data_IF_292605288049
#
_entry.id   IF_292605288049
#
_cell.length_a   1.000
_cell.length_b   1.000
_cell.length_c   1.000
_cell.angle_alpha   90.00
_cell.angle_beta   90.00
_cell.angle_gamma   90.00
#
_symmetry.space_group_name_H-M   'P 1'
#
loop_
_entity.id
_entity.type
_entity.pdbx_description
1 polymer ?
2 non-polymer ?
3 non-polymer ?
4 water ?
#
# COMPACT_ATOMS: atom_id res chain seq x y z
N UNK A 1 7.34 38.29 -10.54
CA UNK A 1 6.34 39.29 -10.11
C UNK A 1 6.36 39.40 -8.60
N UNK A 2 5.76 40.46 -8.09
CA UNK A 2 5.58 40.66 -6.66
C UNK A 2 4.19 40.20 -6.25
N UNK A 3 4.14 39.30 -5.28
CA UNK A 3 2.88 38.85 -4.66
C UNK A 3 2.91 39.43 -3.25
N UNK A 4 1.77 39.41 -2.57
CA UNK A 4 1.65 40.09 -1.27
C UNK A 4 0.90 39.24 -0.25
N UNK A 5 1.35 39.30 1.01
CA UNK A 5 0.58 38.76 2.14
C UNK A 5 0.63 39.78 3.30
N UNK A 6 0.06 39.43 4.46
CA UNK A 6 -0.04 40.39 5.57
C UNK A 6 1.32 40.83 6.14
N UNK A 7 2.40 40.12 5.86
CA UNK A 7 3.74 40.61 6.20
C UNK A 7 4.32 41.58 5.17
N UNK A 8 3.73 41.65 3.98
CA UNK A 8 4.26 42.52 2.93
C UNK A 8 4.36 41.83 1.58
N UNK A 9 5.28 42.31 0.74
CA UNK A 9 5.43 41.73 -0.59
C UNK A 9 6.75 40.95 -0.77
N UNK A 10 6.74 40.07 -1.76
CA UNK A 10 7.83 39.13 -1.99
C UNK A 10 7.82 38.71 -3.46
N UNK A 11 9.00 38.53 -4.04
CA UNK A 11 9.11 38.17 -5.45
C UNK A 11 8.77 36.69 -5.64
N UNK A 12 7.97 36.40 -6.67
CA UNK A 12 7.67 35.03 -7.04
C UNK A 12 8.02 34.90 -8.51
N UNK A 13 8.72 33.81 -8.90
CA UNK A 13 9.07 33.66 -10.32
C UNK A 13 7.82 33.73 -11.17
N UNK A 14 7.91 34.46 -12.28
CA UNK A 14 6.81 34.61 -13.21
C UNK A 14 6.30 33.26 -13.71
N UNK A 15 7.20 32.30 -13.87
CA UNK A 15 6.84 30.98 -14.39
C UNK A 15 6.01 30.14 -13.38
N UNK A 16 5.97 30.53 -12.11
CA UNK A 16 5.28 29.72 -11.09
C UNK A 16 3.90 30.29 -10.76
N UNK A 17 3.00 29.41 -10.33
CA UNK A 17 1.60 29.76 -10.11
C UNK A 17 1.25 29.99 -8.64
N UNK A 18 2.18 29.71 -7.72
CA UNK A 18 1.91 29.94 -6.31
C UNK A 18 2.07 31.40 -5.96
N UNK A 19 1.79 31.74 -4.71
CA UNK A 19 1.77 33.14 -4.29
C UNK A 19 2.67 33.45 -3.10
N UNK A 20 2.31 34.51 -2.39
CA UNK A 20 3.19 35.13 -1.40
C UNK A 20 3.55 34.16 -0.31
N UNK A 21 2.54 33.51 0.25
CA UNK A 21 2.71 32.68 1.41
C UNK A 21 3.53 31.43 1.08
N UNK A 22 3.26 30.82 -0.08
CA UNK A 22 4.04 29.66 -0.50
C UNK A 22 5.48 30.08 -0.69
N UNK A 23 5.69 31.21 -1.35
CA UNK A 23 7.04 31.66 -1.65
C UNK A 23 7.80 31.99 -0.38
N UNK A 24 7.09 32.63 0.54
CA UNK A 24 7.70 33.07 1.79
C UNK A 24 8.17 31.87 2.57
N UNK A 25 7.34 30.85 2.60
CA UNK A 25 7.55 29.69 3.45
C UNK A 25 8.31 28.55 2.75
N UNK A 26 8.74 28.84 1.52
CA UNK A 26 9.61 27.98 0.76
C UNK A 26 11.03 28.31 1.18
N UNK A 27 11.17 29.33 2.02
CA UNK A 27 12.46 29.68 2.60
C UNK A 27 12.55 29.34 4.11
N UNK A 28 11.41 29.22 4.77
CA UNK A 28 11.38 28.90 6.19
C UNK A 28 11.55 27.43 6.48
N UNK A 29 11.35 26.56 5.46
CA UNK A 29 11.39 25.11 5.70
C UNK A 29 12.19 24.34 4.69
N UNK A 30 13.44 24.76 4.50
CA UNK A 30 14.33 23.93 3.72
C UNK A 30 14.64 22.72 4.58
N UNK A 31 13.66 21.85 4.85
CA UNK A 31 14.01 20.63 5.60
C UNK A 31 13.99 19.41 4.65
N UNK A 32 15.16 18.83 4.40
CA UNK A 32 15.31 17.58 3.63
C UNK A 32 14.66 17.76 2.26
N UNK A 33 14.13 16.70 1.68
CA UNK A 33 13.69 16.76 0.28
C UNK A 33 12.28 16.21 0.05
N UNK A 34 11.67 15.64 1.07
CA UNK A 34 10.34 15.10 0.93
C UNK A 34 9.31 16.22 0.82
N UNK A 35 8.47 16.13 -0.20
CA UNK A 35 7.39 17.06 -0.48
C UNK A 35 6.06 16.32 -0.37
N UNK A 36 4.96 17.05 -0.34
CA UNK A 36 3.66 16.40 -0.28
C UNK A 36 3.52 15.52 -1.52
N UNK A 37 2.84 14.38 -1.37
CA UNK A 37 2.69 13.44 -2.47
C UNK A 37 1.66 13.99 -3.47
N UNK A 38 1.78 13.60 -4.74
CA UNK A 38 0.74 13.95 -5.69
C UNK A 38 -0.65 13.48 -5.25
N UNK A 39 -0.76 12.27 -4.70
CA UNK A 39 -2.03 11.76 -4.18
C UNK A 39 -2.68 12.76 -3.22
N UNK A 40 -1.88 13.28 -2.30
CA UNK A 40 -2.37 14.21 -1.30
C UNK A 40 -2.75 15.55 -1.94
N UNK A 41 -1.90 16.06 -2.82
CA UNK A 41 -2.17 17.31 -3.53
C UNK A 41 -3.50 17.17 -4.34
N UNK A 42 -3.66 16.04 -5.01
CA UNK A 42 -4.88 15.75 -5.77
C UNK A 42 -6.11 15.70 -4.91
N UNK A 43 -6.00 15.13 -3.72
CA UNK A 43 -7.13 15.04 -2.80
C UNK A 43 -7.51 16.46 -2.30
N UNK A 44 -6.49 17.28 -2.05
CA UNK A 44 -6.73 18.66 -1.66
C UNK A 44 -7.45 19.42 -2.80
N UNK A 45 -7.00 19.22 -4.03
CA UNK A 45 -7.61 19.87 -5.19
C UNK A 45 -9.04 19.40 -5.36
N UNK A 46 -9.29 18.12 -5.09
CA UNK A 46 -10.65 17.59 -5.17
C UNK A 46 -11.57 18.31 -4.16
N UNK A 47 -11.09 18.55 -2.95
CA UNK A 47 -11.88 19.30 -1.98
C UNK A 47 -12.19 20.70 -2.50
N UNK A 48 -11.20 21.36 -3.09
CA UNK A 48 -11.43 22.71 -3.63
C UNK A 48 -12.45 22.67 -4.78
N UNK A 49 -12.37 21.64 -5.60
CA UNK A 49 -13.32 21.42 -6.69
C UNK A 49 -14.73 21.24 -6.12
N UNK A 50 -14.85 20.42 -5.10
CA UNK A 50 -16.13 20.11 -4.49
C UNK A 50 -16.73 21.33 -3.79
N UNK A 51 -15.90 22.07 -3.05
CA UNK A 51 -16.31 23.28 -2.35
C UNK A 51 -16.85 24.32 -3.34
N UNK A 52 -16.19 24.50 -4.49
CA UNK A 52 -16.63 25.44 -5.52
C UNK A 52 -17.99 25.06 -6.07
N UNK A 53 -18.18 23.78 -6.36
CA UNK A 53 -19.43 23.28 -6.88
C UNK A 53 -20.54 23.47 -5.86
N UNK A 54 -20.28 23.10 -4.61
CA UNK A 54 -21.27 23.22 -3.57
C UNK A 54 -21.61 24.71 -3.31
N UNK A 55 -20.59 25.56 -3.27
CA UNK A 55 -20.75 26.97 -2.97
C UNK A 55 -21.51 27.65 -4.12
N UNK A 56 -21.30 27.20 -5.36
CA UNK A 56 -22.11 27.61 -6.49
C UNK A 56 -23.57 27.20 -6.28
N UNK A 57 -23.80 25.92 -6.00
CA UNK A 57 -25.14 25.42 -5.82
C UNK A 57 -25.86 26.14 -4.68
N UNK A 58 -25.17 26.48 -3.61
CA UNK A 58 -25.74 27.24 -2.49
C UNK A 58 -25.98 28.76 -2.81
N UNK A 59 -25.45 29.24 -3.93
CA UNK A 59 -25.64 30.63 -4.33
C UNK A 59 -24.66 31.62 -3.73
N UNK A 60 -23.62 31.13 -3.04
CA UNK A 60 -22.70 32.03 -2.32
C UNK A 60 -21.46 32.39 -3.12
N UNK A 61 -21.25 31.70 -4.23
CA UNK A 61 -20.09 31.93 -5.09
C UNK A 61 -20.55 32.15 -6.54
N UNK A 62 -19.98 33.16 -7.20
CA UNK A 62 -20.35 33.47 -8.57
C UNK A 62 -19.96 32.32 -9.50
N UNK A 63 -20.79 32.12 -10.51
CA UNK A 63 -20.60 31.03 -11.46
C UNK A 63 -19.28 31.11 -12.19
N UNK A 64 -18.89 32.31 -12.60
CA UNK A 64 -17.65 32.40 -13.35
C UNK A 64 -16.43 31.94 -12.52
N UNK A 65 -16.38 32.37 -11.26
CA UNK A 65 -15.31 31.99 -10.36
C UNK A 65 -15.37 30.48 -10.07
N UNK A 66 -16.56 29.98 -9.77
CA UNK A 66 -16.77 28.59 -9.49
C UNK A 66 -16.26 27.71 -10.64
N UNK A 67 -16.68 28.03 -11.86
CA UNK A 67 -16.27 27.27 -13.04
C UNK A 67 -14.75 27.32 -13.25
N UNK A 68 -14.15 28.49 -13.08
CA UNK A 68 -12.71 28.64 -13.26
C UNK A 68 -11.95 27.85 -12.18
N UNK A 69 -12.46 27.85 -10.95
CA UNK A 69 -11.83 27.11 -9.85
C UNK A 69 -11.91 25.59 -10.12
N UNK A 70 -13.09 25.12 -10.52
CA UNK A 70 -13.28 23.74 -10.89
C UNK A 70 -12.28 23.36 -12.01
N UNK A 71 -12.17 24.19 -13.04
CA UNK A 71 -11.31 23.87 -14.18
C UNK A 71 -9.83 23.79 -13.76
N UNK A 72 -9.42 24.73 -12.90
CA UNK A 72 -8.06 24.77 -12.38
C UNK A 72 -7.76 23.53 -11.53
N UNK A 73 -8.70 23.17 -10.65
CA UNK A 73 -8.57 21.98 -9.82
C UNK A 73 -8.42 20.73 -10.72
N UNK A 74 -9.21 20.66 -11.78
CA UNK A 74 -9.13 19.51 -12.69
C UNK A 74 -7.77 19.39 -13.36
N UNK A 75 -7.16 20.53 -13.70
CA UNK A 75 -5.84 20.51 -14.30
C UNK A 75 -4.82 19.94 -13.32
N UNK A 76 -4.91 20.34 -12.05
CA UNK A 76 -4.03 19.80 -11.01
C UNK A 76 -4.20 18.28 -10.89
N UNK A 77 -5.46 17.84 -10.83
CA UNK A 77 -5.80 16.44 -10.73
C UNK A 77 -5.30 15.64 -11.96
N UNK A 78 -5.34 16.26 -13.14
CA UNK A 78 -4.84 15.60 -14.35
C UNK A 78 -3.30 15.57 -14.42
N UNK A 79 -2.61 16.11 -13.43
CA UNK A 79 -1.15 16.07 -13.38
C UNK A 79 -0.45 17.19 -14.13
N UNK A 80 -1.17 18.24 -14.49
CA UNK A 80 -0.59 19.33 -15.31
C UNK A 80 0.16 20.42 -14.53
N UNK A 81 0.29 20.30 -13.22
CA UNK A 81 0.95 21.36 -12.42
C UNK A 81 1.87 20.80 -11.41
N UNK A 82 2.60 19.77 -11.85
CA UNK A 82 3.52 19.00 -11.02
C UNK A 82 4.54 19.86 -10.32
N UNK A 83 4.95 20.97 -10.94
CA UNK A 83 6.00 21.81 -10.35
C UNK A 83 5.48 22.98 -9.47
N UNK A 84 4.19 23.05 -9.19
CA UNK A 84 3.61 24.19 -8.47
C UNK A 84 3.40 23.94 -6.98
N UNK A 85 3.95 22.82 -6.48
CA UNK A 85 3.77 22.41 -5.09
C UNK A 85 5.11 22.04 -4.45
N UNK A 86 5.88 23.07 -4.06
CA UNK A 86 7.26 22.94 -3.69
C UNK A 86 7.54 22.76 -2.21
N UNK A 87 6.50 22.70 -1.39
CA UNK A 87 6.69 22.69 0.04
C UNK A 87 6.99 21.31 0.59
N UNK A 88 7.74 21.32 1.67
CA UNK A 88 8.13 20.15 2.40
C UNK A 88 6.99 19.56 3.22
N UNK A 89 7.13 18.27 3.47
CA UNK A 89 6.31 17.57 4.42
C UNK A 89 6.51 18.19 5.79
N UNK A 90 7.76 18.57 6.07
CA UNK A 90 8.18 19.01 7.41
C UNK A 90 7.83 20.49 7.53
N UNK A 91 6.53 20.75 7.72
CA UNK A 91 6.00 22.11 7.72
C UNK A 91 5.05 22.29 8.92
N UNK A 92 4.17 23.29 8.87
CA UNK A 92 3.07 23.43 9.82
C UNK A 92 2.42 22.06 10.02
N UNK A 93 2.20 21.65 11.25
CA UNK A 93 1.63 20.34 11.56
C UNK A 93 0.17 20.13 11.17
N UNK A 94 -0.49 21.24 10.87
CA UNK A 94 -1.87 21.21 10.39
C UNK A 94 -1.94 21.09 8.89
N UNK A 95 -0.81 21.22 8.21
CA UNK A 95 -0.82 21.30 6.75
C UNK A 95 -1.32 22.62 6.18
N UNK A 96 -1.42 23.67 7.02
CA UNK A 96 -1.85 24.99 6.56
C UNK A 96 -1.04 25.52 5.38
N UNK A 97 0.27 25.42 5.43
CA UNK A 97 1.10 25.97 4.36
C UNK A 97 0.73 25.32 3.03
N UNK A 98 0.48 24.01 3.04
CA UNK A 98 0.05 23.30 1.83
C UNK A 98 -1.40 23.65 1.43
N UNK A 99 -2.32 23.80 2.39
CA UNK A 99 -3.64 24.32 2.03
C UNK A 99 -3.52 25.67 1.27
N UNK A 100 -2.71 26.57 1.78
CA UNK A 100 -2.46 27.88 1.16
C UNK A 100 -1.85 27.72 -0.23
N UNK A 101 -0.95 26.73 -0.36
CA UNK A 101 -0.32 26.44 -1.66
C UNK A 101 -1.43 26.09 -2.70
N UNK A 102 -2.39 25.25 -2.33
CA UNK A 102 -3.49 24.92 -3.23
C UNK A 102 -4.32 26.18 -3.54
N UNK A 103 -4.65 26.96 -2.51
CA UNK A 103 -5.50 28.14 -2.68
C UNK A 103 -4.86 29.13 -3.64
N UNK A 104 -3.57 29.38 -3.48
CA UNK A 104 -2.85 30.35 -4.29
C UNK A 104 -2.70 29.87 -5.72
N UNK A 105 -2.32 28.61 -5.91
CA UNK A 105 -2.13 28.09 -7.26
C UNK A 105 -3.47 28.09 -8.02
N UNK A 106 -4.53 27.64 -7.37
CA UNK A 106 -5.82 27.57 -7.99
C UNK A 106 -6.35 29.00 -8.28
N UNK A 107 -6.14 29.93 -7.36
CA UNK A 107 -6.55 31.34 -7.56
C UNK A 107 -5.83 31.95 -8.76
N UNK A 108 -4.52 31.81 -8.83
CA UNK A 108 -3.76 32.34 -9.96
C UNK A 108 -4.17 31.72 -11.30
N UNK A 109 -4.37 30.41 -11.31
CA UNK A 109 -4.73 29.73 -12.54
C UNK A 109 -6.15 30.03 -12.97
N UNK A 110 -7.08 30.00 -12.02
CA UNK A 110 -8.48 30.36 -12.27
C UNK A 110 -8.55 31.81 -12.84
N UNK A 111 -7.73 32.69 -12.28
CA UNK A 111 -7.68 34.07 -12.76
C UNK A 111 -7.29 34.11 -14.25
N UNK A 112 -6.28 33.33 -14.65
CA UNK A 112 -5.91 33.19 -16.07
C UNK A 112 -7.07 32.66 -16.90
N UNK A 113 -7.76 31.66 -16.38
CA UNK A 113 -8.88 31.09 -17.09
C UNK A 113 -10.04 32.06 -17.29
N UNK A 114 -10.15 33.08 -16.44
CA UNK A 114 -11.16 34.14 -16.57
C UNK A 114 -10.70 35.31 -17.45
N UNK A 115 -9.53 35.21 -18.07
CA UNK A 115 -8.97 36.27 -18.91
C UNK A 115 -8.08 37.24 -18.14
N UNK A 116 -7.82 36.93 -16.86
CA UNK A 116 -7.02 37.79 -16.02
C UNK A 116 -5.55 37.37 -15.92
N UNK A 117 -4.88 37.90 -14.91
CA UNK A 117 -3.45 37.70 -14.73
C UNK A 117 -3.16 37.04 -13.37
N UNK A 118 -1.99 36.41 -13.30
CA UNK A 118 -1.43 35.94 -12.05
C UNK A 118 -1.06 37.11 -11.19
N UNK A 119 -1.18 36.94 -9.88
CA UNK A 119 -0.61 37.91 -8.93
C UNK A 119 -1.64 38.84 -8.33
N UNK A 120 -1.20 40.02 -7.91
CA UNK A 120 -2.00 40.90 -7.06
C UNK A 120 -3.28 41.38 -7.75
N UNK A 121 -3.31 41.39 -9.08
CA UNK A 121 -4.51 41.82 -9.81
C UNK A 121 -5.59 40.76 -9.98
N UNK A 122 -5.34 39.53 -9.51
CA UNK A 122 -6.21 38.41 -9.84
C UNK A 122 -7.66 38.63 -9.41
N UNK A 123 -8.57 38.10 -10.20
CA UNK A 123 -10.00 38.17 -9.92
C UNK A 123 -10.44 37.16 -8.85
N UNK A 124 -9.70 36.04 -8.74
CA UNK A 124 -10.03 34.99 -7.79
C UNK A 124 -9.09 35.07 -6.57
N UNK A 125 -9.69 35.15 -5.38
CA UNK A 125 -8.96 35.34 -4.13
C UNK A 125 -8.67 33.97 -3.48
N UNK A 126 -7.39 33.70 -3.15
CA UNK A 126 -7.07 32.40 -2.52
C UNK A 126 -7.89 32.09 -1.28
N UNK A 127 -7.98 33.03 -0.34
CA UNK A 127 -8.73 32.78 0.88
C UNK A 127 -10.22 32.96 0.70
N UNK A 128 -10.64 34.10 0.14
CA UNK A 128 -12.06 34.44 0.12
C UNK A 128 -12.86 33.62 -0.89
N UNK A 129 -12.23 33.19 -1.98
CA UNK A 129 -12.94 32.36 -2.98
C UNK A 129 -12.56 30.85 -2.95
N UNK A 130 -11.28 30.55 -3.11
CA UNK A 130 -10.85 29.13 -3.23
C UNK A 130 -11.07 28.42 -1.90
N UNK A 131 -10.77 29.12 -0.81
CA UNK A 131 -10.94 28.60 0.56
C UNK A 131 -12.29 28.93 1.21
N UNK A 132 -13.26 29.39 0.42
CA UNK A 132 -14.55 29.81 0.99
C UNK A 132 -15.24 28.69 1.74
N UNK A 133 -15.62 28.99 2.98
CA UNK A 133 -16.35 28.05 3.82
C UNK A 133 -15.51 26.98 4.52
N UNK A 134 -14.19 27.07 4.37
CA UNK A 134 -13.26 26.04 4.83
C UNK A 134 -12.29 26.62 5.83
N UNK A 135 -11.63 25.72 6.55
CA UNK A 135 -10.49 26.08 7.38
C UNK A 135 -9.38 25.11 6.99
N UNK A 136 -8.14 25.55 7.09
CA UNK A 136 -7.01 24.61 7.02
C UNK A 136 -7.19 23.43 7.97
N UNK A 137 -7.84 23.68 9.10
CA UNK A 137 -7.96 22.70 10.15
C UNK A 137 -8.88 21.56 9.76
N UNK A 138 -9.89 21.80 8.94
CA UNK A 138 -10.80 20.75 8.56
C UNK A 138 -10.56 20.21 7.14
N UNK A 139 -9.88 21.01 6.31
CA UNK A 139 -9.48 20.59 4.96
C UNK A 139 -8.42 19.47 5.00
N UNK A 140 -7.37 19.63 5.81
CA UNK A 140 -6.26 18.70 5.75
C UNK A 140 -6.66 17.29 6.23
N UNK A 141 -7.38 17.19 7.36
CA UNK A 141 -7.85 15.86 7.75
C UNK A 141 -8.72 15.23 6.69
N UNK A 142 -9.56 16.05 6.05
CA UNK A 142 -10.41 15.56 4.98
C UNK A 142 -9.58 14.99 3.84
N UNK A 143 -8.54 15.70 3.44
CA UNK A 143 -7.69 15.26 2.33
C UNK A 143 -6.90 13.98 2.68
N UNK A 144 -6.48 13.84 3.93
CA UNK A 144 -5.80 12.64 4.37
C UNK A 144 -6.69 11.40 4.18
N UNK A 145 -7.95 11.53 4.58
CA UNK A 145 -8.88 10.44 4.52
C UNK A 145 -9.17 10.08 3.09
N UNK A 146 -9.43 11.09 2.25
CA UNK A 146 -9.71 10.87 0.82
C UNK A 146 -8.50 10.21 0.13
N UNK A 147 -7.33 10.80 0.32
CA UNK A 147 -6.14 10.30 -0.35
C UNK A 147 -5.92 8.81 0.05
N UNK A 148 -6.01 8.51 1.33
CA UNK A 148 -5.76 7.12 1.79
C UNK A 148 -6.81 6.15 1.24
N UNK A 149 -8.09 6.52 1.32
CA UNK A 149 -9.19 5.66 0.88
C UNK A 149 -9.10 5.38 -0.64
N UNK A 150 -8.88 6.42 -1.44
CA UNK A 150 -8.82 6.24 -2.88
C UNK A 150 -7.58 5.39 -3.26
N UNK A 151 -6.46 5.61 -2.58
CA UNK A 151 -5.25 4.86 -2.90
C UNK A 151 -5.47 3.38 -2.56
N UNK A 152 -6.16 3.12 -1.46
CA UNK A 152 -6.52 1.76 -1.07
C UNK A 152 -7.43 1.09 -2.12
N UNK A 153 -8.50 1.77 -2.50
CA UNK A 153 -9.48 1.18 -3.39
C UNK A 153 -8.99 1.08 -4.83
N UNK A 154 -8.35 2.13 -5.33
CA UNK A 154 -7.99 2.19 -6.74
C UNK A 154 -6.62 1.60 -7.08
N UNK A 155 -5.72 1.53 -6.09
CA UNK A 155 -4.36 1.11 -6.36
C UNK A 155 -4.03 -0.18 -5.65
N UNK A 156 -4.16 -0.24 -4.32
CA UNK A 156 -3.75 -1.41 -3.56
C UNK A 156 -4.64 -2.65 -3.73
N UNK A 157 -5.95 -2.50 -3.51
CA UNK A 157 -6.81 -3.69 -3.58
C UNK A 157 -6.73 -4.36 -4.97
N UNK A 158 -6.72 -3.61 -6.06
CA UNK A 158 -6.65 -4.33 -7.33
C UNK A 158 -5.33 -5.07 -7.52
N UNK A 159 -4.23 -4.49 -7.04
CA UNK A 159 -2.93 -5.14 -7.16
C UNK A 159 -2.92 -6.45 -6.33
N UNK A 160 -3.47 -6.39 -5.12
CA UNK A 160 -3.54 -7.57 -4.29
C UNK A 160 -4.41 -8.65 -4.93
N UNK A 161 -5.53 -8.26 -5.53
CA UNK A 161 -6.40 -9.20 -6.18
C UNK A 161 -5.72 -9.85 -7.40
N UNK A 162 -4.94 -9.08 -8.14
CA UNK A 162 -4.20 -9.62 -9.30
C UNK A 162 -3.18 -10.67 -8.82
N UNK A 163 -2.42 -10.33 -7.78
CA UNK A 163 -1.42 -11.31 -7.28
C UNK A 163 -2.12 -12.54 -6.74
N UNK A 164 -3.24 -12.34 -6.05
CA UNK A 164 -4.01 -13.44 -5.52
C UNK A 164 -4.48 -14.39 -6.63
N UNK A 165 -5.03 -13.84 -7.71
CA UNK A 165 -5.49 -14.62 -8.84
C UNK A 165 -4.34 -15.46 -9.43
N UNK A 166 -3.16 -14.86 -9.56
CA UNK A 166 -2.02 -15.55 -10.12
C UNK A 166 -1.59 -16.71 -9.24
N UNK A 167 -1.47 -16.46 -7.94
CA UNK A 167 -1.01 -17.50 -7.03
C UNK A 167 -2.06 -18.62 -6.91
N UNK A 168 -3.33 -18.27 -7.08
CA UNK A 168 -4.38 -19.28 -7.04
C UNK A 168 -4.37 -20.14 -8.32
N UNK A 169 -4.09 -19.52 -9.47
CA UNK A 169 -3.91 -20.27 -10.72
C UNK A 169 -2.70 -21.19 -10.57
N UNK A 170 -1.63 -20.71 -9.94
CA UNK A 170 -0.48 -21.56 -9.69
C UNK A 170 -0.81 -22.71 -8.74
N UNK A 171 -1.54 -22.40 -7.66
CA UNK A 171 -1.97 -23.42 -6.73
C UNK A 171 -2.72 -24.57 -7.45
N UNK A 172 -3.66 -24.20 -8.31
CA UNK A 172 -4.43 -25.16 -9.07
C UNK A 172 -3.51 -26.02 -9.95
N UNK A 173 -2.60 -25.36 -10.67
CA UNK A 173 -1.67 -26.04 -11.56
C UNK A 173 -0.73 -26.98 -10.82
N UNK A 174 -0.40 -26.67 -9.56
CA UNK A 174 0.56 -27.45 -8.79
C UNK A 174 -0.09 -28.39 -7.78
N UNK A 175 -1.41 -28.59 -7.89
CA UNK A 175 -2.19 -29.34 -6.92
C UNK A 175 -1.77 -30.82 -6.77
N UNK A 176 -1.15 -31.38 -7.80
CA UNK A 176 -0.74 -32.78 -7.74
C UNK A 176 0.76 -32.96 -7.54
N UNK A 177 1.52 -31.88 -7.30
CA UNK A 177 2.96 -31.99 -7.07
C UNK A 177 3.25 -32.17 -5.59
N UNK A 178 3.63 -33.40 -5.21
CA UNK A 178 3.91 -33.71 -3.81
C UNK A 178 5.33 -33.31 -3.47
N UNK A 179 5.50 -32.61 -2.35
CA UNK A 179 6.81 -32.13 -1.93
C UNK A 179 6.98 -32.34 -0.43
N UNK A 180 8.22 -32.23 0.02
CA UNK A 180 8.58 -32.31 1.43
C UNK A 180 8.16 -31.00 2.14
N UNK A 181 7.43 -31.10 3.23
CA UNK A 181 7.17 -29.97 4.09
C UNK A 181 8.43 -29.58 4.85
N UNK A 182 8.43 -28.34 5.35
CA UNK A 182 9.49 -27.88 6.25
C UNK A 182 8.90 -27.13 7.40
N UNK A 183 9.21 -27.59 8.61
CA UNK A 183 8.86 -26.91 9.83
C UNK A 183 10.15 -26.74 10.63
N UNK A 184 10.34 -25.55 11.21
CA UNK A 184 11.57 -25.18 11.89
C UNK A 184 12.78 -25.21 10.96
N UNK A 185 12.52 -25.18 9.65
CA UNK A 185 13.51 -25.31 8.55
C UNK A 185 13.89 -26.77 8.27
N UNK A 186 13.33 -27.72 9.03
CA UNK A 186 13.73 -29.12 8.94
C UNK A 186 12.73 -29.93 8.08
N UNK A 187 13.24 -30.98 7.44
CA UNK A 187 12.41 -31.90 6.66
C UNK A 187 11.20 -32.32 7.50
N UNK A 188 10.02 -32.29 6.92
CA UNK A 188 8.78 -32.61 7.64
C UNK A 188 7.81 -33.37 6.74
N UNK A 189 6.63 -33.67 7.27
CA UNK A 189 5.49 -34.29 6.57
C UNK A 189 5.28 -33.68 5.18
N UNK A 190 4.95 -34.51 4.19
CA UNK A 190 4.66 -33.97 2.85
C UNK A 190 3.38 -33.15 2.73
N UNK A 191 3.34 -32.30 1.71
CA UNK A 191 2.11 -31.62 1.25
C UNK A 191 2.31 -31.34 -0.22
N UNK A 192 1.27 -30.90 -0.91
CA UNK A 192 1.48 -30.51 -2.30
C UNK A 192 1.96 -29.06 -2.43
N UNK A 193 2.67 -28.79 -3.52
CA UNK A 193 3.12 -27.46 -3.82
C UNK A 193 1.89 -26.56 -3.94
N UNK A 194 0.81 -27.12 -4.48
CA UNK A 194 -0.47 -26.41 -4.55
C UNK A 194 -1.04 -26.02 -3.20
N UNK A 195 -0.97 -26.94 -2.24
CA UNK A 195 -1.45 -26.66 -0.89
C UNK A 195 -0.63 -25.51 -0.27
N UNK A 196 0.69 -25.54 -0.44
CA UNK A 196 1.57 -24.51 0.11
C UNK A 196 1.21 -23.16 -0.49
N UNK A 197 1.00 -23.14 -1.81
CA UNK A 197 0.58 -21.93 -2.50
C UNK A 197 -0.82 -21.47 -2.06
N UNK A 198 -1.71 -22.42 -1.74
CA UNK A 198 -3.04 -22.06 -1.30
C UNK A 198 -2.97 -21.26 0.02
N UNK A 199 -1.93 -21.50 0.82
CA UNK A 199 -1.68 -20.70 2.01
C UNK A 199 -1.46 -19.23 1.67
N UNK A 200 -0.60 -18.98 0.69
CA UNK A 200 -0.32 -17.61 0.24
C UNK A 200 -1.60 -16.92 -0.25
N UNK A 201 -2.39 -17.65 -1.05
CA UNK A 201 -3.65 -17.14 -1.59
C UNK A 201 -4.58 -16.75 -0.44
N UNK A 202 -4.69 -17.62 0.55
CA UNK A 202 -5.55 -17.34 1.72
C UNK A 202 -5.02 -16.15 2.51
N UNK A 203 -3.71 -15.99 2.64
CA UNK A 203 -3.14 -14.81 3.32
C UNK A 203 -3.57 -13.51 2.59
N UNK A 204 -3.53 -13.54 1.24
CA UNK A 204 -3.96 -12.40 0.46
C UNK A 204 -5.46 -12.12 0.64
N UNK A 205 -6.31 -13.16 0.61
CA UNK A 205 -7.75 -13.00 0.89
C UNK A 205 -8.00 -12.34 2.25
N UNK A 206 -7.32 -12.82 3.27
CA UNK A 206 -7.44 -12.29 4.61
C UNK A 206 -7.03 -10.83 4.64
N UNK A 207 -5.90 -10.52 4.00
CA UNK A 207 -5.37 -9.16 3.97
C UNK A 207 -6.29 -8.19 3.26
N UNK A 208 -6.87 -8.64 2.15
CA UNK A 208 -7.80 -7.81 1.42
C UNK A 208 -9.00 -7.46 2.33
N UNK A 209 -9.52 -8.43 3.07
CA UNK A 209 -10.65 -8.19 3.95
C UNK A 209 -10.26 -7.25 5.10
N UNK A 210 -9.05 -7.43 5.62
CA UNK A 210 -8.57 -6.55 6.70
C UNK A 210 -8.41 -5.12 6.25
N UNK A 211 -7.87 -4.92 5.05
CA UNK A 211 -7.72 -3.59 4.51
C UNK A 211 -9.11 -2.94 4.27
N UNK A 212 -10.05 -3.71 3.73
CA UNK A 212 -11.40 -3.22 3.51
C UNK A 212 -12.06 -2.78 4.81
N UNK A 213 -11.68 -3.42 5.91
CA UNK A 213 -12.22 -3.07 7.23
C UNK A 213 -11.81 -1.66 7.69
N UNK A 214 -10.77 -1.08 7.07
CA UNK A 214 -10.31 0.29 7.36
C UNK A 214 -11.09 1.36 6.62
N UNK A 215 -11.89 0.98 5.63
CA UNK A 215 -12.51 1.98 4.75
C UNK A 215 -13.62 2.79 5.43
N UNK A 216 -14.54 2.15 6.16
CA UNK A 216 -15.65 2.95 6.73
C UNK A 216 -15.23 4.15 7.56
N UNK A 217 -14.16 4.02 8.34
CA UNK A 217 -13.67 5.14 9.17
C UNK A 217 -12.99 6.20 8.32
N UNK A 218 -12.22 5.76 7.32
CA UNK A 218 -11.61 6.69 6.37
C UNK A 218 -12.68 7.49 5.59
N UNK A 219 -13.84 6.87 5.34
CA UNK A 219 -14.88 7.55 4.58
C UNK A 219 -15.53 8.72 5.35
N UNK A 220 -15.24 8.83 6.64
CA UNK A 220 -15.77 9.90 7.44
C UNK A 220 -14.95 11.19 7.35
N UNK A 221 -15.58 12.26 6.82
CA UNK A 221 -14.86 13.48 6.49
C UNK A 221 -15.08 14.61 7.50
N UNK A 222 -13.97 15.27 7.85
CA UNK A 222 -13.98 16.36 8.82
C UNK A 222 -14.57 17.64 8.24
N UNK A 223 -14.67 17.72 6.91
CA UNK A 223 -15.00 18.97 6.24
C UNK A 223 -16.31 19.54 6.77
N UNK A 224 -16.25 20.79 7.25
CA UNK A 224 -17.41 21.43 7.89
C UNK A 224 -17.23 21.62 9.38
N UNK A 225 -16.19 21.02 9.97
CA UNK A 225 -15.88 21.24 11.38
C UNK A 225 -15.28 22.62 11.66
N UNK A 226 -14.80 23.27 10.61
CA UNK A 226 -14.11 24.56 10.65
C UNK A 226 -12.95 24.51 11.64
N UNK A 227 -12.76 25.54 12.46
CA UNK A 227 -11.50 25.71 13.20
C UNK A 227 -11.25 24.63 14.27
N UNK A 228 -12.29 24.28 15.03
CA UNK A 228 -12.12 23.40 16.17
C UNK A 228 -13.12 22.25 16.26
N UNK A 229 -13.94 22.08 15.24
CA UNK A 229 -14.89 20.97 15.22
C UNK A 229 -16.35 21.36 15.31
N UNK A 230 -16.63 22.58 15.79
CA UNK A 230 -18.01 23.03 16.06
C UNK A 230 -18.79 23.38 14.80
N UNK A 231 -18.10 23.64 13.69
CA UNK A 231 -18.77 24.13 12.48
C UNK A 231 -19.09 25.62 12.48
N UNK A 232 -18.60 26.37 13.47
CA UNK A 232 -18.76 27.83 13.52
C UNK A 232 -18.33 28.44 12.20
N UNK A 233 -19.23 29.27 11.65
CA UNK A 233 -18.99 30.06 10.43
C UNK A 233 -19.08 29.26 9.14
N UNK A 234 -19.43 27.99 9.23
CA UNK A 234 -19.71 27.20 8.05
C UNK A 234 -21.15 27.46 7.63
N UNK A 235 -21.39 27.48 6.33
CA UNK A 235 -22.75 27.39 5.84
C UNK A 235 -23.33 26.08 6.35
N UNK A 236 -24.58 26.10 6.83
CA UNK A 236 -25.18 24.91 7.45
C UNK A 236 -25.31 23.69 6.55
N UNK A 237 -25.33 23.88 5.24
CA UNK A 237 -25.43 22.78 4.30
C UNK A 237 -24.08 22.34 3.71
N UNK A 238 -23.01 23.03 4.05
CA UNK A 238 -21.72 22.79 3.40
C UNK A 238 -21.17 21.39 3.71
N UNK A 239 -21.19 20.99 4.98
CA UNK A 239 -20.59 19.69 5.41
C UNK A 239 -21.17 18.51 4.63
N UNK A 240 -22.49 18.42 4.60
CA UNK A 240 -23.21 17.36 3.92
C UNK A 240 -23.00 17.49 2.42
N UNK A 241 -23.07 18.72 1.93
CA UNK A 241 -22.96 18.96 0.51
C UNK A 241 -21.60 18.56 -0.05
N UNK A 242 -20.54 18.97 0.64
CA UNK A 242 -19.19 18.65 0.17
C UNK A 242 -18.94 17.15 0.21
N UNK A 243 -19.40 16.49 1.28
CA UNK A 243 -19.18 15.05 1.40
C UNK A 243 -19.91 14.30 0.27
N UNK A 244 -21.15 14.72 -0.04
CA UNK A 244 -21.90 14.10 -1.14
C UNK A 244 -21.20 14.30 -2.48
N UNK A 245 -20.68 15.51 -2.67
CA UNK A 245 -19.99 15.83 -3.93
C UNK A 245 -18.67 15.06 -4.06
N UNK A 246 -17.95 14.88 -2.96
CA UNK A 246 -16.72 14.07 -2.97
C UNK A 246 -17.09 12.62 -3.29
N UNK A 247 -18.18 12.14 -2.70
CA UNK A 247 -18.75 10.84 -3.05
C UNK A 247 -19.05 10.67 -4.53
N UNK A 248 -19.70 11.67 -5.12
CA UNK A 248 -20.04 11.64 -6.56
C UNK A 248 -18.77 11.63 -7.40
N UNK A 249 -17.81 12.46 -7.03
CA UNK A 249 -16.59 12.59 -7.80
C UNK A 249 -15.74 11.31 -7.79
N UNK A 250 -15.76 10.58 -6.68
CA UNK A 250 -14.84 9.45 -6.46
C UNK A 250 -15.48 8.09 -6.70
N UNK A 251 -16.81 8.04 -6.61
CA UNK A 251 -17.54 6.79 -6.67
C UNK A 251 -17.56 6.03 -5.35
N UNK A 252 -17.07 6.65 -4.27
CA UNK A 252 -16.97 5.96 -3.00
C UNK A 252 -17.93 6.59 -1.98
N UNK A 253 -18.39 5.81 -0.98
CA UNK A 253 -19.41 6.35 -0.07
C UNK A 253 -18.85 7.25 1.06
N UNK A 254 -18.20 8.34 0.69
CA UNK A 254 -17.79 9.35 1.65
C UNK A 254 -19.01 9.97 2.34
N UNK A 255 -18.86 10.27 3.62
CA UNK A 255 -19.92 10.85 4.42
C UNK A 255 -19.34 11.87 5.35
N UNK A 256 -20.18 12.78 5.83
CA UNK A 256 -19.73 13.75 6.81
C UNK A 256 -19.51 13.02 8.14
N UNK A 257 -18.39 13.28 8.78
CA UNK A 257 -18.05 12.55 10.03
C UNK A 257 -19.10 12.83 11.08
N UNK A 258 -19.67 11.78 11.71
CA UNK A 258 -20.64 12.02 12.76
C UNK A 258 -20.05 12.79 13.96
N UNK A 259 -18.75 12.64 14.21
CA UNK A 259 -18.10 13.47 15.23
C UNK A 259 -16.88 14.21 14.67
N UNK A 260 -17.06 15.50 14.38
CA UNK A 260 -15.97 16.30 13.81
C UNK A 260 -14.76 16.43 14.74
N UNK A 261 -15.04 16.52 16.04
CA UNK A 261 -13.97 16.65 17.03
C UNK A 261 -13.01 15.45 16.93
N UNK A 262 -13.59 14.26 16.77
CA UNK A 262 -12.78 13.03 16.74
C UNK A 262 -11.85 12.97 15.54
N UNK A 263 -12.35 13.34 14.36
CA UNK A 263 -11.53 13.28 13.13
C UNK A 263 -10.61 14.52 12.94
N UNK A 264 -10.72 15.50 13.85
CA UNK A 264 -9.80 16.64 13.87
C UNK A 264 -8.76 16.57 14.97
N UNK A 265 -9.21 16.25 16.17
CA UNK A 265 -8.34 16.07 17.32
C UNK A 265 -7.49 14.81 17.19
N UNK A 266 -7.89 13.91 16.30
CA UNK A 266 -7.14 12.66 16.10
C UNK A 266 -7.17 12.24 14.63
N UNK A 267 -6.20 11.42 14.24
CA UNK A 267 -6.11 10.82 12.90
C UNK A 267 -6.19 9.30 13.07
N UNK A 268 -7.10 8.83 13.92
CA UNK A 268 -7.15 7.42 14.30
C UNK A 268 -7.51 6.49 13.13
N UNK A 269 -8.25 6.99 12.15
CA UNK A 269 -8.56 6.20 10.97
C UNK A 269 -7.30 5.83 10.15
N UNK A 270 -6.31 6.71 10.17
CA UNK A 270 -5.07 6.52 9.46
C UNK A 270 -4.21 5.55 10.25
N UNK A 271 -4.21 5.68 11.59
CA UNK A 271 -3.52 4.73 12.44
C UNK A 271 -4.06 3.31 12.20
N UNK A 272 -5.38 3.17 12.14
CA UNK A 272 -5.98 1.86 11.94
C UNK A 272 -5.70 1.33 10.53
N UNK A 273 -5.86 2.19 9.52
CA UNK A 273 -5.61 1.79 8.16
C UNK A 273 -4.16 1.30 8.06
N UNK A 274 -3.23 2.02 8.70
CA UNK A 274 -1.85 1.58 8.62
C UNK A 274 -1.60 0.25 9.32
N UNK A 275 -2.35 -0.03 10.40
CA UNK A 275 -2.38 -1.35 11.01
C UNK A 275 -2.76 -2.48 10.04
N UNK A 276 -3.74 -2.23 9.18
CA UNK A 276 -4.09 -3.14 8.09
C UNK A 276 -2.96 -3.27 7.07
N UNK A 277 -2.31 -2.16 6.74
CA UNK A 277 -1.24 -2.18 5.77
C UNK A 277 -0.05 -3.02 6.26
N UNK A 278 0.31 -2.88 7.53
CA UNK A 278 1.43 -3.68 8.06
C UNK A 278 1.07 -5.16 8.23
N UNK A 279 -0.22 -5.49 8.36
CA UNK A 279 -0.64 -6.89 8.25
C UNK A 279 -0.37 -7.44 6.84
N UNK A 280 -0.74 -6.70 5.80
CA UNK A 280 -0.41 -7.09 4.43
C UNK A 280 1.11 -7.25 4.25
N UNK A 281 1.90 -6.32 4.84
CA UNK A 281 3.36 -6.37 4.76
C UNK A 281 3.91 -7.68 5.37
N UNK A 282 3.35 -8.10 6.50
CA UNK A 282 3.81 -9.34 7.14
C UNK A 282 3.54 -10.53 6.23
N UNK A 283 2.38 -10.54 5.57
CA UNK A 283 2.04 -11.61 4.65
C UNK A 283 2.96 -11.60 3.42
N UNK A 284 3.12 -10.43 2.79
CA UNK A 284 3.95 -10.32 1.60
C UNK A 284 5.40 -10.69 1.88
N UNK A 285 5.92 -10.28 3.04
CA UNK A 285 7.24 -10.68 3.46
C UNK A 285 7.40 -12.20 3.43
N UNK A 286 6.46 -12.92 4.04
CA UNK A 286 6.49 -14.37 4.11
C UNK A 286 6.43 -15.00 2.71
N UNK A 287 5.50 -14.52 1.89
CA UNK A 287 5.32 -15.02 0.54
C UNK A 287 6.59 -14.81 -0.30
N UNK A 288 7.08 -13.58 -0.30
CA UNK A 288 8.27 -13.21 -1.05
C UNK A 288 9.49 -14.04 -0.58
N UNK A 289 9.61 -14.21 0.74
CA UNK A 289 10.69 -15.01 1.29
C UNK A 289 10.66 -16.49 0.94
N UNK A 290 9.48 -17.10 1.10
CA UNK A 290 9.32 -18.49 0.74
C UNK A 290 9.74 -18.70 -0.72
N UNK A 291 9.27 -17.82 -1.61
CA UNK A 291 9.54 -18.00 -3.01
C UNK A 291 11.03 -17.91 -3.34
N UNK A 292 11.74 -16.93 -2.78
CA UNK A 292 13.16 -16.84 -3.05
C UNK A 292 13.93 -18.02 -2.44
N UNK A 293 13.53 -18.47 -1.26
CA UNK A 293 14.17 -19.63 -0.67
C UNK A 293 13.94 -20.89 -1.50
N UNK A 294 12.71 -21.12 -1.92
CA UNK A 294 12.36 -22.30 -2.71
C UNK A 294 13.04 -22.30 -4.09
N UNK A 295 13.38 -21.11 -4.61
CA UNK A 295 14.09 -20.96 -5.88
C UNK A 295 15.60 -20.84 -5.70
N UNK A 296 16.09 -20.91 -4.47
CA UNK A 296 17.54 -20.75 -4.25
C UNK A 296 18.37 -21.86 -4.92
N UNK A 297 19.51 -21.46 -5.47
CA UNK A 297 20.50 -22.38 -6.01
C UNK A 297 21.44 -21.70 -6.98
N UNK A 298 21.64 -22.28 -8.18
CA UNK A 298 20.93 -23.43 -8.76
C UNK A 298 21.26 -24.79 -8.17
N UNK A 299 22.37 -24.92 -7.44
CA UNK A 299 22.78 -26.23 -6.93
C UNK A 299 23.06 -26.41 -5.44
N UNK A 300 23.23 -25.33 -4.68
CA UNK A 300 23.52 -25.44 -3.26
C UNK A 300 22.43 -24.85 -2.36
N UNK A 301 21.23 -24.70 -2.90
CA UNK A 301 20.08 -24.19 -2.20
C UNK A 301 18.97 -25.20 -2.08
N UNK A 302 17.71 -24.75 -2.13
CA UNK A 302 16.60 -25.68 -2.07
C UNK A 302 16.27 -26.18 -3.49
N UNK A 303 16.18 -25.29 -4.46
CA UNK A 303 16.07 -25.68 -5.87
C UNK A 303 14.72 -26.20 -6.32
N UNK A 304 13.66 -25.96 -5.54
CA UNK A 304 12.35 -26.48 -5.90
C UNK A 304 11.63 -25.68 -6.99
N UNK A 305 11.90 -24.36 -7.06
CA UNK A 305 11.26 -23.50 -8.04
C UNK A 305 12.29 -22.82 -8.94
N UNK A 306 11.89 -22.52 -10.17
CA UNK A 306 12.57 -21.57 -11.04
C UNK A 306 11.72 -20.32 -11.15
N UNK A 307 12.38 -19.17 -11.13
CA UNK A 307 11.69 -17.91 -11.28
C UNK A 307 12.25 -17.17 -12.50
N UNK A 308 11.46 -16.25 -13.07
CA UNK A 308 11.98 -15.51 -14.20
C UNK A 308 13.21 -14.68 -13.85
N UNK A 309 14.09 -14.58 -14.82
CA UNK A 309 15.29 -13.79 -14.71
C UNK A 309 14.96 -12.42 -15.26
N UNK A 310 14.87 -11.41 -14.40
CA UNK A 310 14.56 -10.05 -14.89
C UNK A 310 15.75 -9.42 -15.58
N UNK A 311 16.85 -9.31 -14.85
CA UNK A 311 17.95 -8.54 -15.35
C UNK A 311 19.06 -9.47 -15.85
N UNK A 312 19.72 -9.05 -16.94
CA UNK A 312 20.70 -9.89 -17.63
C UNK A 312 21.73 -10.52 -16.69
N UNK A 313 21.96 -11.81 -16.89
CA UNK A 313 23.01 -12.54 -16.18
C UNK A 313 24.37 -12.44 -16.86
N UNK A 314 25.21 -13.44 -16.61
CA UNK A 314 26.65 -13.36 -16.88
C UNK A 314 27.14 -14.15 -18.11
N UNK A 315 26.44 -15.22 -18.49
CA UNK A 315 26.92 -16.21 -19.50
C UNK A 315 27.85 -17.26 -18.84
N UNK A 316 28.86 -16.79 -18.09
CA UNK A 316 29.69 -17.62 -17.19
C UNK A 316 28.90 -18.11 -15.95
N UNK A 317 27.89 -17.34 -15.55
CA UNK A 317 27.09 -17.66 -14.36
C UNK A 317 25.67 -18.02 -14.73
N UNK A 318 25.52 -19.06 -15.55
CA UNK A 318 24.23 -19.70 -15.47
C UNK A 318 24.23 -20.51 -14.17
N UNK A 319 23.10 -21.11 -13.81
CA UNK A 319 21.78 -20.51 -13.95
C UNK A 319 21.51 -19.78 -12.61
N UNK A 320 22.40 -18.85 -12.29
CA UNK A 320 22.31 -17.99 -11.13
C UNK A 320 21.26 -16.90 -11.38
N UNK A 321 20.09 -17.03 -10.77
CA UNK A 321 19.03 -16.04 -10.91
C UNK A 321 18.79 -15.35 -9.55
N UNK A 322 19.22 -14.09 -9.41
CA UNK A 322 19.02 -13.35 -8.16
C UNK A 322 17.53 -12.98 -8.07
N UNK A 323 16.91 -13.19 -6.92
CA UNK A 323 15.47 -12.98 -6.77
C UNK A 323 15.16 -11.52 -6.40
N UNK A 324 15.32 -10.69 -7.40
CA UNK A 324 15.24 -9.22 -7.28
C UNK A 324 13.89 -8.73 -6.84
N UNK A 325 12.82 -9.35 -7.35
CA UNK A 325 11.48 -8.99 -6.93
C UNK A 325 11.22 -9.29 -5.46
N UNK A 326 11.66 -10.45 -4.96
CA UNK A 326 11.58 -10.74 -3.55
C UNK A 326 12.39 -9.77 -2.70
N UNK A 327 13.52 -9.31 -3.21
CA UNK A 327 14.34 -8.36 -2.47
C UNK A 327 13.66 -7.00 -2.40
N UNK A 328 13.04 -6.57 -3.48
CA UNK A 328 12.34 -5.29 -3.51
C UNK A 328 11.18 -5.35 -2.51
N UNK A 329 10.44 -6.45 -2.54
CA UNK A 329 9.26 -6.60 -1.68
C UNK A 329 9.65 -6.69 -0.20
N UNK A 330 10.67 -7.51 0.11
CA UNK A 330 11.08 -7.64 1.49
C UNK A 330 11.59 -6.31 2.03
N UNK A 331 12.34 -5.58 1.23
CA UNK A 331 12.78 -4.24 1.63
C UNK A 331 11.61 -3.29 1.89
N UNK A 332 10.64 -3.24 0.98
CA UNK A 332 9.53 -2.32 1.18
C UNK A 332 8.64 -2.74 2.34
N UNK A 333 8.59 -4.04 2.66
CA UNK A 333 7.85 -4.49 3.82
C UNK A 333 8.52 -3.97 5.10
N UNK A 334 9.85 -3.98 5.15
CA UNK A 334 10.58 -3.33 6.27
C UNK A 334 10.19 -1.85 6.39
N UNK A 335 10.14 -1.16 5.25
CA UNK A 335 9.76 0.25 5.24
C UNK A 335 8.35 0.43 5.82
N UNK A 336 7.38 -0.42 5.43
CA UNK A 336 6.01 -0.33 5.97
C UNK A 336 6.01 -0.50 7.50
N UNK A 337 6.78 -1.45 8.02
CA UNK A 337 6.88 -1.61 9.46
C UNK A 337 7.41 -0.36 10.18
N UNK A 338 8.43 0.26 9.62
CA UNK A 338 8.93 1.53 10.17
C UNK A 338 7.89 2.63 10.08
N UNK A 339 7.26 2.72 8.92
CA UNK A 339 6.28 3.77 8.68
C UNK A 339 5.15 3.68 9.72
N UNK A 340 4.81 2.45 10.13
CA UNK A 340 3.74 2.25 11.11
C UNK A 340 4.07 2.91 12.45
N UNK A 341 5.33 2.79 12.87
CA UNK A 341 5.79 3.42 14.11
C UNK A 341 5.69 4.95 14.03
N UNK A 342 6.13 5.52 12.92
CA UNK A 342 6.06 6.96 12.74
C UNK A 342 4.60 7.43 12.80
N UNK A 343 3.71 6.71 12.13
CA UNK A 343 2.27 7.00 12.16
C UNK A 343 1.72 6.91 13.56
N UNK A 344 2.13 5.86 14.27
CA UNK A 344 1.64 5.64 15.62
C UNK A 344 2.06 6.77 16.57
N UNK A 345 3.33 7.18 16.52
CA UNK A 345 3.80 8.23 17.41
C UNK A 345 3.01 9.53 17.11
N UNK A 346 2.86 9.84 15.84
CA UNK A 346 2.12 11.03 15.44
C UNK A 346 0.65 10.98 15.84
N UNK A 347 0.01 9.86 15.55
CA UNK A 347 -1.40 9.64 15.86
C UNK A 347 -1.71 9.75 17.34
N UNK A 348 -0.75 9.32 18.17
CA UNK A 348 -0.91 9.31 19.61
C UNK A 348 -0.71 10.70 20.22
N UNK A 349 -0.20 11.65 19.43
CA UNK A 349 0.34 12.88 19.97
C UNK A 349 -0.51 14.12 19.66
N UNK A 350 -1.80 13.91 19.41
CA UNK A 350 -2.74 15.03 19.29
C UNK A 350 -2.87 15.76 20.62
N UNK A 351 -3.13 17.06 20.57
CA UNK A 351 -3.40 17.86 21.76
C UNK A 351 -4.71 18.65 21.54
N UNK A 352 -5.64 18.46 22.48
CA UNK A 352 -6.89 19.21 22.53
C UNK A 352 -7.62 19.12 21.20
N UNK A 353 -7.87 20.25 20.54
CA UNK A 353 -8.79 20.25 19.40
C UNK A 353 -8.21 19.81 18.06
N UNK A 354 -6.88 19.73 17.95
CA UNK A 354 -6.24 19.39 16.67
C UNK A 354 -4.97 18.56 16.80
N UNK A 355 -4.91 17.49 16.03
CA UNK A 355 -3.67 16.76 15.89
C UNK A 355 -2.85 17.46 14.82
N UNK A 356 -1.65 17.88 15.16
CA UNK A 356 -0.77 18.62 14.26
C UNK A 356 0.53 17.84 13.99
N UNK A 357 0.35 16.55 13.69
CA UNK A 357 1.44 15.70 13.18
C UNK A 357 1.03 15.24 11.78
N UNK A 358 0.14 15.99 11.11
CA UNK A 358 -0.57 15.46 9.95
C UNK A 358 0.19 15.23 8.66
N UNK A 359 1.01 16.20 8.23
CA UNK A 359 1.76 15.94 6.99
C UNK A 359 2.62 14.67 7.07
N UNK A 360 3.26 14.46 8.22
CA UNK A 360 4.08 13.23 8.45
C UNK A 360 3.20 11.98 8.42
N UNK A 361 2.07 11.99 9.11
CA UNK A 361 1.17 10.83 9.10
C UNK A 361 0.78 10.48 7.66
N UNK A 362 0.37 11.49 6.90
CA UNK A 362 -0.10 11.31 5.52
C UNK A 362 1.03 10.80 4.62
N UNK A 363 2.21 11.40 4.77
CA UNK A 363 3.37 10.97 4.00
C UNK A 363 3.62 9.46 4.13
N UNK A 364 3.59 8.98 5.37
CA UNK A 364 3.82 7.56 5.67
C UNK A 364 2.71 6.64 5.17
N UNK A 365 1.45 6.99 5.46
CA UNK A 365 0.33 6.14 5.04
C UNK A 365 0.32 6.01 3.51
N UNK A 366 0.48 7.12 2.81
CA UNK A 366 0.39 7.10 1.35
C UNK A 366 1.60 6.40 0.72
N UNK A 367 2.77 6.56 1.34
CA UNK A 367 3.94 5.83 0.89
C UNK A 367 3.70 4.32 1.07
N UNK A 368 3.24 3.92 2.24
CA UNK A 368 3.02 2.50 2.47
C UNK A 368 2.05 1.90 1.45
N UNK A 369 0.98 2.62 1.11
CA UNK A 369 -0.01 2.15 0.13
C UNK A 369 0.68 1.98 -1.22
N UNK A 370 1.49 2.93 -1.64
CA UNK A 370 2.14 2.88 -2.96
C UNK A 370 3.11 1.71 -3.01
N UNK A 371 3.87 1.58 -1.94
CA UNK A 371 4.88 0.51 -1.87
C UNK A 371 4.25 -0.86 -1.97
N UNK A 372 3.22 -1.09 -1.17
CA UNK A 372 2.55 -2.38 -1.19
C UNK A 372 1.84 -2.66 -2.52
N UNK A 373 1.21 -1.64 -3.10
CA UNK A 373 0.49 -1.80 -4.37
C UNK A 373 1.44 -2.05 -5.53
N UNK A 374 2.41 -1.16 -5.71
CA UNK A 374 3.38 -1.34 -6.80
C UNK A 374 4.22 -2.60 -6.55
N UNK A 375 4.52 -2.89 -5.30
CA UNK A 375 5.30 -4.08 -4.93
C UNK A 375 4.59 -5.39 -5.31
N UNK A 376 3.32 -5.49 -4.91
CA UNK A 376 2.47 -6.64 -5.27
C UNK A 376 2.34 -6.77 -6.78
N UNK A 377 2.14 -5.64 -7.48
CA UNK A 377 1.99 -5.66 -8.93
C UNK A 377 3.26 -6.11 -9.63
N UNK A 378 4.39 -5.54 -9.24
CA UNK A 378 5.69 -5.91 -9.78
C UNK A 378 6.04 -7.36 -9.48
N UNK A 379 5.79 -7.78 -8.25
CA UNK A 379 6.05 -9.16 -7.88
C UNK A 379 5.17 -10.08 -8.74
N UNK A 380 3.91 -9.70 -8.94
CA UNK A 380 3.05 -10.45 -9.85
C UNK A 380 3.64 -10.57 -11.24
N UNK A 381 3.91 -9.41 -11.85
CA UNK A 381 4.25 -9.34 -13.26
C UNK A 381 5.62 -9.95 -13.57
N UNK A 382 6.57 -9.78 -12.66
CA UNK A 382 7.96 -10.09 -12.96
C UNK A 382 8.46 -11.29 -12.21
N UNK A 383 7.61 -11.90 -11.40
CA UNK A 383 7.99 -13.11 -10.68
C UNK A 383 6.90 -14.14 -10.67
N UNK A 384 5.79 -13.84 -10.00
CA UNK A 384 4.77 -14.85 -9.73
C UNK A 384 4.19 -15.51 -10.98
N UNK A 385 3.87 -14.73 -12.02
CA UNK A 385 3.25 -15.32 -13.22
C UNK A 385 4.16 -16.37 -13.90
N UNK A 386 5.48 -16.28 -13.72
CA UNK A 386 6.42 -17.21 -14.35
C UNK A 386 7.08 -18.24 -13.44
N UNK A 387 6.54 -18.41 -12.23
CA UNK A 387 7.05 -19.42 -11.32
C UNK A 387 6.82 -20.80 -11.96
N UNK A 388 7.87 -21.62 -12.01
CA UNK A 388 7.78 -23.01 -12.51
C UNK A 388 8.38 -23.96 -11.49
N UNK A 389 7.76 -25.13 -11.33
CA UNK A 389 8.31 -26.16 -10.45
C UNK A 389 9.47 -26.91 -11.09
N UNK A 390 10.52 -27.20 -10.33
CA UNK A 390 11.58 -28.09 -10.81
C UNK A 390 11.17 -29.50 -10.35
N UNK A 391 10.38 -30.16 -11.21
CA UNK A 391 9.68 -31.38 -10.83
C UNK A 391 10.60 -32.54 -10.42
N UNK A 392 11.71 -32.71 -11.13
CA UNK A 392 12.67 -33.79 -10.83
C UNK A 392 13.35 -33.54 -9.49
N UNK A 393 13.79 -32.30 -9.28
CA UNK A 393 14.40 -31.93 -8.02
C UNK A 393 13.43 -32.08 -6.83
N UNK A 394 12.19 -31.61 -6.98
CA UNK A 394 11.17 -31.75 -5.93
C UNK A 394 10.99 -33.25 -5.58
N UNK A 395 10.84 -34.08 -6.61
CA UNK A 395 10.56 -35.51 -6.40
C UNK A 395 11.77 -36.25 -5.81
N UNK A 396 12.98 -35.83 -6.19
CA UNK A 396 14.21 -36.39 -5.62
C UNK A 396 14.34 -36.02 -4.13
N UNK A 397 14.07 -34.77 -3.77
CA UNK A 397 14.13 -34.40 -2.35
C UNK A 397 13.15 -35.26 -1.56
N UNK A 398 11.93 -35.39 -2.08
CA UNK A 398 10.87 -36.14 -1.42
C UNK A 398 11.26 -37.59 -1.14
N UNK A 399 11.67 -38.29 -2.19
CA UNK A 399 11.92 -39.73 -2.10
C UNK A 399 13.26 -40.10 -1.49
N UNK A 400 14.20 -39.17 -1.44
CA UNK A 400 15.49 -39.42 -0.82
C UNK A 400 15.50 -38.94 0.63
N UNK A 401 14.39 -38.36 1.09
CA UNK A 401 14.30 -37.95 2.48
C UNK A 401 14.03 -39.17 3.37
N UNK A 402 14.05 -38.92 4.69
CA UNK A 402 13.74 -39.93 5.73
C UNK A 402 12.28 -39.90 6.15
N UNK A 403 11.54 -38.93 5.62
CA UNK A 403 10.21 -38.59 6.14
C UNK A 403 9.10 -39.57 5.71
N UNK A 404 9.28 -40.25 4.59
CA UNK A 404 8.25 -41.15 4.11
C UNK A 404 8.15 -42.46 4.91
N UNK A 405 9.04 -42.66 5.88
CA UNK A 405 9.10 -43.91 6.64
C UNK A 405 7.81 -44.22 7.41
N UNK A 406 7.08 -43.18 7.84
CA UNK A 406 5.78 -43.34 8.54
C UNK A 406 4.74 -44.16 7.74
N UNK A 407 4.86 -44.19 6.42
CA UNK A 407 3.98 -45.00 5.58
C UNK A 407 4.07 -46.52 5.92
N UNK A 408 5.23 -46.92 6.41
CA UNK A 408 5.49 -48.31 6.78
C UNK A 408 4.87 -48.71 8.13
N UNK A 409 4.52 -47.73 8.97
CA UNK A 409 4.01 -48.01 10.32
C UNK A 409 2.89 -49.06 10.38
N UNK A 410 1.83 -48.90 9.56
CA UNK A 410 0.76 -49.92 9.60
C UNK A 410 1.22 -51.32 9.20
N UNK A 411 2.27 -51.43 8.39
CA UNK A 411 2.64 -52.70 7.78
C UNK A 411 3.72 -53.44 8.51
N UNK A 412 4.56 -52.74 9.27
CA UNK A 412 5.61 -53.42 10.03
C UNK A 412 5.72 -52.88 11.47
N UNK A 413 4.86 -51.94 11.83
CA UNK A 413 4.91 -51.33 13.15
C UNK A 413 5.96 -50.24 13.29
N UNK A 414 5.70 -49.33 14.24
CA UNK A 414 6.56 -48.19 14.52
C UNK A 414 8.06 -48.51 14.72
N UNK A 415 8.35 -49.58 15.46
CA UNK A 415 9.72 -49.84 15.90
C UNK A 415 10.62 -50.22 14.75
N UNK A 416 10.13 -51.09 13.87
CA UNK A 416 10.85 -51.49 12.66
C UNK A 416 10.99 -50.32 11.66
N UNK A 417 9.94 -49.50 11.57
CA UNK A 417 9.95 -48.31 10.71
C UNK A 417 11.05 -47.38 11.20
N UNK A 418 10.99 -47.04 12.50
CA UNK A 418 12.02 -46.24 13.16
C UNK A 418 13.42 -46.82 12.99
N UNK A 419 13.50 -48.14 12.95
CA UNK A 419 14.77 -48.85 12.81
C UNK A 419 15.36 -48.64 11.42
N UNK A 420 14.48 -48.62 10.42
CA UNK A 420 14.89 -48.42 9.03
C UNK A 420 15.42 -46.97 8.84
N UNK A 421 14.70 -46.01 9.43
CA UNK A 421 15.04 -44.58 9.27
C UNK A 421 16.42 -44.30 9.86
N UNK A 422 16.62 -44.75 11.10
CA UNK A 422 17.91 -44.68 11.79
C UNK A 422 19.04 -45.30 10.98
N UNK A 423 18.78 -46.38 10.28
CA UNK A 423 19.84 -47.05 9.51
C UNK A 423 20.15 -46.30 8.21
N UNK A 424 19.11 -45.86 7.50
CA UNK A 424 19.32 -44.99 6.33
C UNK A 424 20.12 -43.74 6.72
N UNK A 425 19.75 -43.14 7.85
CA UNK A 425 20.42 -41.92 8.31
C UNK A 425 21.89 -42.18 8.58
N UNK A 426 22.16 -43.19 9.40
CA UNK A 426 23.53 -43.56 9.79
C UNK A 426 24.38 -43.91 8.58
N UNK A 427 23.78 -44.55 7.58
CA UNK A 427 24.55 -45.10 6.46
C UNK A 427 24.56 -44.23 5.22
N UNK A 428 23.75 -43.18 5.18
CA UNK A 428 23.73 -42.31 4.01
C UNK A 428 22.97 -42.93 2.85
N UNK A 429 22.02 -43.81 3.16
CA UNK A 429 21.26 -44.49 2.11
C UNK A 429 19.79 -44.07 2.07
N UNK A 430 19.09 -44.50 1.02
CA UNK A 430 17.66 -44.33 0.94
C UNK A 430 16.98 -45.22 1.98
N UNK A 431 15.72 -44.88 2.30
CA UNK A 431 14.89 -45.71 3.17
C UNK A 431 14.69 -47.12 2.59
N UNK A 432 14.52 -47.17 1.26
CA UNK A 432 14.28 -48.42 0.54
C UNK A 432 15.48 -49.34 0.68
N UNK A 433 16.67 -48.79 0.43
CA UNK A 433 17.93 -49.56 0.58
C UNK A 433 18.08 -50.12 2.00
N UNK A 434 17.90 -49.29 3.02
CA UNK A 434 17.95 -49.76 4.40
C UNK A 434 16.86 -50.81 4.74
N UNK A 435 15.69 -50.68 4.12
CA UNK A 435 14.56 -51.54 4.42
C UNK A 435 14.84 -52.95 3.87
N UNK A 436 15.38 -52.99 2.64
CA UNK A 436 15.85 -54.20 1.98
C UNK A 436 16.99 -54.87 2.73
N UNK A 437 17.97 -54.07 3.16
CA UNK A 437 19.10 -54.56 3.96
C UNK A 437 18.63 -55.27 5.23
N UNK A 438 17.74 -54.64 5.99
CA UNK A 438 17.20 -55.26 7.22
C UNK A 438 16.25 -56.44 6.97
N UNK A 439 15.90 -56.67 5.70
CA UNK A 439 14.97 -57.74 5.33
C UNK A 439 13.54 -57.50 5.82
N UNK A 440 13.21 -56.24 6.12
CA UNK A 440 11.88 -55.92 6.68
C UNK A 440 10.84 -55.64 5.61
N UNK A 441 11.29 -55.35 4.39
CA UNK A 441 10.39 -54.92 3.33
C UNK A 441 11.05 -55.25 2.00
N UNK A 442 10.30 -55.95 1.14
CA UNK A 442 10.73 -56.16 -0.23
C UNK A 442 10.61 -54.87 -1.04
N UNK A 443 11.35 -54.84 -2.14
CA UNK A 443 11.25 -53.79 -3.14
C UNK A 443 9.79 -53.55 -3.57
N UNK A 444 9.10 -54.61 -3.96
CA UNK A 444 7.70 -54.51 -4.39
C UNK A 444 6.77 -53.99 -3.29
N UNK A 445 7.03 -54.41 -2.04
CA UNK A 445 6.24 -53.95 -0.89
C UNK A 445 6.45 -52.45 -0.64
N UNK A 446 7.69 -51.99 -0.79
CA UNK A 446 8.05 -50.60 -0.52
C UNK A 446 7.24 -49.71 -1.44
N UNK A 447 7.33 -49.99 -2.73
CA UNK A 447 6.58 -49.27 -3.76
C UNK A 447 5.07 -49.32 -3.57
N UNK A 448 4.54 -50.44 -3.09
CA UNK A 448 3.09 -50.55 -2.86
C UNK A 448 2.67 -49.77 -1.61
N UNK A 449 3.49 -49.79 -0.57
CA UNK A 449 3.13 -49.23 0.72
C UNK A 449 3.48 -47.76 0.90
N UNK A 450 4.57 -47.31 0.27
CA UNK A 450 5.04 -45.93 0.44
C UNK A 450 4.58 -45.09 -0.74
N UNK A 451 3.42 -44.46 -0.58
CA UNK A 451 2.77 -43.71 -1.64
C UNK A 451 2.60 -42.23 -1.23
N UNK A 452 3.58 -41.37 -1.56
CA UNK A 452 3.49 -39.94 -1.15
C UNK A 452 2.16 -39.30 -1.55
N UNK A 453 1.65 -39.65 -2.73
CA UNK A 453 0.37 -39.14 -3.20
C UNK A 453 -0.83 -39.48 -2.30
N UNK A 454 -0.66 -40.41 -1.36
CA UNK A 454 -1.72 -40.72 -0.39
C UNK A 454 -1.46 -40.15 0.97
N UNK A 455 -0.42 -39.33 1.09
CA UNK A 455 0.01 -38.82 2.39
C UNK A 455 -0.20 -37.32 2.53
N UNK A 456 -1.11 -36.75 1.74
CA UNK A 456 -1.32 -35.30 1.69
C UNK A 456 -2.77 -34.89 2.04
N UNK A 457 -3.53 -35.83 2.60
CA UNK A 457 -4.91 -35.59 3.09
C UNK A 457 -5.99 -35.78 2.04
X LIG B 1 5.88 -51.58 16.98
X LIG C 1 -7.25 28.13 9.02
#
# INVERSE_FOLDING_TARGET
RMERDTFGEIAVPAARLWGAQTQRSLQNFKISTEKQSPELIHALALIKRAAAAVNLELGVLAQDKANAIVAAADEIIAGRHADEFPLAVWQTGSGTQTNMNLNEVIANRASELLGGERGESRAVHPNDDVNRGQSSNDVFPTAMHIAAARAIVDHLLPALRTLRATLDAKAAAFADIVKIGRTHLQDATPLTLGQEFSGYVAQLDQGIRHVEAALPHLYELAQGGTAVGTGLNAHPKFAAGVAAEIGRLTGLPFVSAPNKFEVMAAADALVFAHGALKTVAASLMKIANDIRWLASGPRCGLGELSIPENEPGSSIMPGKVNPTQSEAVTMLCCQVFGNDVAVNFGGASGNFELNVFRPMIAHNVLQSVRLLADGAQGFNDHCAVGIEPNRARIDALLNESLMLVTALNPHIGYDKAAQIAKKAHKEGTTLKAAALALGYVTDAQFDEWVRPEHMVGNR
NA NA
UNL UNL
#
